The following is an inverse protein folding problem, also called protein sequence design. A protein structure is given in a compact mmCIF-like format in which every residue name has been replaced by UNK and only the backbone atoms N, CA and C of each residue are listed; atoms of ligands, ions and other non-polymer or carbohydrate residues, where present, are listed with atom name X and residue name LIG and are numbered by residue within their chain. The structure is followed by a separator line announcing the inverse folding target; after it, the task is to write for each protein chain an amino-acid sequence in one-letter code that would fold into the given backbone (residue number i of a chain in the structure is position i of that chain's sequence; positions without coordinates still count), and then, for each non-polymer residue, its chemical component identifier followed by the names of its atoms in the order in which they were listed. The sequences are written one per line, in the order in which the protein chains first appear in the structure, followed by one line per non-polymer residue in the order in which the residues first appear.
data_IF_834781298460
#
_entry.id   IF_834781298460
#
_cell.length_a   1.000
_cell.length_b   1.000
_cell.length_c   1.000
_cell.angle_alpha   90.00
_cell.angle_beta   90.00
_cell.angle_gamma   90.00
#
_symmetry.space_group_name_H-M   'P 1'
#
loop_
_entity.id
_entity.type
_entity.pdbx_description
1 polymer ?
#
# COMPACT_ATOMS: atom_id res chain seq x y z
N UNK A 1 4.62 -32.75 -27.87
CA UNK A 1 5.38 -31.78 -26.98
C UNK A 1 4.48 -30.85 -27.04
N UNK A 2 3.69 -30.70 -25.82
CA UNK A 2 2.55 -29.80 -25.98
C UNK A 2 2.80 -29.04 -24.87
N UNK A 3 3.12 -27.17 -25.15
CA UNK A 3 3.11 -26.59 -24.00
C UNK A 3 1.95 -25.54 -24.59
N UNK A 4 0.94 -25.32 -23.17
CA UNK A 4 0.53 -23.79 -23.31
C UNK A 4 0.69 -23.34 -22.06
N UNK A 5 -0.01 -21.99 -22.31
CA UNK A 5 0.20 -21.32 -20.91
C UNK A 5 1.54 -20.32 -20.60
N UNK A 6 1.56 -19.14 -20.94
CA UNK A 6 2.45 -18.49 -20.31
C UNK A 6 1.86 -16.82 -20.79
N UNK A 7 0.78 -16.73 -20.53
CA UNK A 7 -0.74 -15.73 -21.68
C UNK A 7 -1.22 -15.33 -20.11
N UNK A 8 -1.22 -15.84 -18.66
CA UNK A 8 -2.38 -15.35 -17.81
C UNK A 8 -1.59 -14.39 -16.49
N UNK A 9 -0.47 -14.04 -16.84
CA UNK A 9 -0.18 -13.03 -15.58
C UNK A 9 0.35 -11.31 -15.52
N UNK A 10 -0.23 -11.16 -16.79
CA UNK A 10 0.08 -9.89 -17.35
C UNK A 10 -1.30 -8.86 -17.14
N UNK A 11 -2.45 -9.25 -16.44
CA UNK A 11 -3.43 -8.67 -16.57
C UNK A 11 -3.74 -7.96 -15.22
N UNK A 12 -3.12 -8.66 -14.12
CA UNK A 12 -3.87 -8.49 -12.96
C UNK A 12 -3.14 -6.29 -12.42
N UNK A 13 -1.88 -6.44 -13.31
CA UNK A 13 -1.34 -4.90 -12.71
C UNK A 13 -2.27 -3.38 -13.48
N UNK A 14 -2.73 -3.90 -14.34
CA UNK A 14 -3.73 -2.86 -15.47
C UNK A 14 -4.65 -1.96 -14.80
N UNK A 15 -4.95 -2.58 -13.62
CA UNK A 15 -6.64 -1.83 -13.07
C UNK A 15 -6.53 -0.86 -12.27
N UNK A 16 -5.46 -0.21 -11.91
CA UNK A 16 -4.96 1.01 -11.74
C UNK A 16 -4.96 2.20 -12.48
N UNK A 17 -5.71 2.27 -12.47
CA UNK A 17 -5.81 3.21 -14.04
C UNK A 17 -7.62 4.02 -13.69
N UNK A 18 -8.06 4.97 -12.72
CA UNK A 18 -9.33 5.37 -13.08
C UNK A 18 -9.43 6.04 -11.93
N UNK A 19 -9.07 7.05 -11.65
CA UNK A 19 -9.54 8.26 -10.74
C UNK A 19 -9.89 9.40 -11.96
N UNK A 20 -10.78 9.85 -11.87
CA UNK A 20 -11.69 10.91 -13.20
C UNK A 20 -12.43 11.51 -11.77
N UNK A 21 -12.45 11.73 -10.68
CA UNK A 21 -13.07 12.80 -9.97
C UNK A 21 -12.95 14.24 -10.13
N UNK A 22 -13.85 15.29 -10.30
CA UNK A 22 -14.08 16.41 -10.56
C UNK A 22 -12.29 16.92 -10.49
N UNK A 23 -12.13 17.53 -11.48
CA UNK A 23 -10.40 18.28 -10.96
C UNK A 23 -10.83 19.56 -10.81
N UNK A 24 -10.64 19.23 -9.42
CA UNK A 24 -10.97 20.82 -8.04
C UNK A 24 -9.82 21.38 -8.71
N UNK A 25 -9.94 23.05 -8.66
CA UNK A 25 -9.28 23.76 -8.90
C UNK A 25 -7.97 23.69 -8.41
N UNK A 26 -6.82 24.05 -8.33
CA UNK A 26 -5.58 23.61 -7.38
C UNK A 26 -6.19 25.01 -6.38
N UNK A 27 -6.49 24.92 -5.04
CA UNK A 27 -7.06 25.99 -4.15
C UNK A 27 -5.58 25.89 -3.51
N UNK A 28 -4.98 27.46 -2.82
CA UNK A 28 -3.96 27.22 -2.12
C UNK A 28 -3.45 25.83 -1.20
N UNK A 29 -2.78 24.74 -1.56
CA UNK A 29 -2.56 23.68 -0.37
C UNK A 29 -2.33 24.66 1.18
N UNK A 30 -3.13 24.04 2.32
CA UNK A 30 -2.54 24.57 3.26
C UNK A 30 -1.27 23.70 4.19
N UNK A 31 -0.32 24.67 4.40
CA UNK A 31 0.92 24.00 5.11
C UNK A 31 0.90 22.80 6.03
N UNK A 32 -0.69 23.03 7.06
CA UNK A 32 -0.96 21.96 7.53
C UNK A 32 -1.03 20.73 7.20
N UNK A 33 -1.42 20.81 5.59
CA UNK A 33 -2.05 19.51 5.30
C UNK A 33 -1.02 19.07 4.72
N UNK A 34 0.11 19.73 4.20
CA UNK A 34 1.54 19.24 3.61
C UNK A 34 2.45 18.84 4.66
N UNK A 35 2.08 19.68 5.98
CA UNK A 35 2.91 18.84 7.41
C UNK A 35 2.45 17.23 7.05
N UNK A 36 1.17 17.09 7.50
CA UNK A 36 0.60 16.09 8.25
C UNK A 36 0.57 15.03 6.98
N UNK A 37 1.14 15.26 5.48
CA UNK A 37 1.01 14.35 4.18
C UNK A 37 2.77 14.05 5.07
N UNK A 38 3.88 15.20 5.21
CA UNK A 38 5.19 14.40 5.12
C UNK A 38 5.58 13.53 6.18
N UNK A 39 4.19 13.97 7.53
CA UNK A 39 4.62 13.18 8.83
C UNK A 39 4.41 11.58 8.34
N UNK A 40 2.79 11.50 7.73
CA UNK A 40 2.83 10.05 7.57
C UNK A 40 3.69 9.48 6.85
N UNK A 41 3.79 10.25 5.55
CA UNK A 41 4.74 9.25 4.42
C UNK A 41 6.47 9.09 5.71
N UNK A 42 6.21 10.15 6.59
CA UNK A 42 8.07 9.76 7.18
C UNK A 42 8.11 8.72 7.83
N UNK A 43 6.53 8.68 9.12
CA UNK A 43 6.71 7.30 10.06
C UNK A 43 6.35 6.05 9.32
N UNK A 44 6.04 6.05 7.93
CA UNK A 44 5.43 4.96 7.07
C UNK A 44 7.10 4.62 7.04
N UNK A 45 8.10 5.36 5.98
CA UNK A 45 9.53 5.23 5.97
C UNK A 45 10.31 4.46 6.97
N UNK A 46 10.22 5.68 8.13
CA UNK A 46 10.38 4.95 9.59
C UNK A 46 10.20 3.25 9.95
N UNK A 47 8.89 3.14 10.14
CA UNK A 47 8.37 1.68 10.60
C UNK A 47 9.09 0.53 9.79
N UNK A 48 8.89 0.49 8.39
CA UNK A 48 9.73 0.06 7.69
C UNK A 48 11.14 -0.25 7.77
N UNK A 49 11.94 0.77 8.06
CA UNK A 49 13.27 0.72 8.63
C UNK A 49 13.92 0.16 9.55
N UNK A 50 13.02 1.16 10.64
CA UNK A 50 12.94 0.05 11.93
C UNK A 50 13.11 -1.38 12.06
N UNK A 51 11.95 -2.58 10.98
CA UNK A 51 11.45 -3.20 10.92
C UNK A 51 12.97 -4.45 9.93
N UNK A 52 13.36 -3.64 9.15
CA UNK A 52 14.30 -3.90 7.78
C UNK A 52 15.77 -4.12 9.23
N UNK A 53 15.93 -3.68 9.88
CA UNK A 53 17.18 -3.34 10.86
C UNK A 53 17.02 -4.22 12.10
N UNK A 54 15.69 -4.28 12.54
CA UNK A 54 15.28 -5.21 13.23
C UNK A 54 15.02 -7.10 13.16
N UNK A 55 15.22 -7.24 11.54
CA UNK A 55 15.35 -8.18 10.91
C UNK A 55 16.03 -9.31 11.21
N UNK A 56 17.06 -9.32 11.38
CA UNK A 56 17.79 -10.61 12.61
C UNK A 56 17.45 -10.65 13.31
N UNK A 57 17.41 -9.72 14.22
CA UNK A 57 16.82 -10.49 16.15
C UNK A 57 14.98 -11.35 15.26
N UNK A 58 14.50 -10.13 14.32
CA UNK A 58 13.35 -11.30 14.99
C UNK A 58 13.39 -12.65 14.01
N UNK A 59 14.31 -12.75 12.81
CA UNK A 59 14.91 -14.13 12.48
C UNK A 59 14.64 -15.10 14.04
N UNK A 60 15.81 -14.70 14.36
CA UNK A 60 15.96 -15.42 15.96
C UNK A 60 15.09 -15.59 16.64
N UNK A 61 14.08 -14.84 17.11
CA UNK A 61 13.11 -15.32 18.30
C UNK A 61 12.31 -15.75 17.55
N UNK A 62 11.42 -15.35 16.74
CA UNK A 62 10.38 -15.88 16.07
C UNK A 62 10.38 -17.08 15.43
N UNK A 63 11.58 -17.15 14.67
CA UNK A 63 11.65 -17.91 13.30
C UNK A 63 13.15 -18.81 13.70
N UNK A 64 13.03 -19.46 15.00
CA UNK A 64 13.94 -20.31 14.92
C UNK A 64 13.83 -21.79 14.74
N UNK A 65 14.97 -21.87 13.78
CA UNK A 65 14.93 -22.60 12.70
C UNK A 65 16.56 -23.38 12.63
N UNK A 66 16.37 -25.08 12.30
CA UNK A 66 17.87 -25.23 12.45
C UNK A 66 19.06 -24.57 11.11
N UNK A 67 18.35 -23.99 10.44
CA UNK A 67 19.80 -22.68 9.49
C UNK A 67 19.06 -21.61 9.68
N UNK A 68 19.97 -20.66 10.22
CA UNK A 68 19.91 -19.69 10.33
C UNK A 68 19.20 -18.35 9.07
N UNK A 69 20.08 -19.28 7.94
CA UNK A 69 19.24 -18.30 6.59
C UNK A 69 17.86 -18.54 6.16
N UNK A 70 17.17 -19.65 6.85
CA UNK A 70 16.22 -19.87 6.30
C UNK A 70 15.04 -18.79 7.37
N UNK A 71 15.35 -18.73 8.59
CA UNK A 71 14.75 -17.56 9.18
C UNK A 71 15.15 -16.44 9.09
N UNK A 72 15.81 -15.75 8.27
CA UNK A 72 16.54 -14.48 7.57
C UNK A 72 15.05 -14.20 6.92
N UNK A 73 14.96 -15.03 6.16
CA UNK A 73 13.98 -15.36 4.46
C UNK A 73 12.58 -15.29 5.04
N UNK A 74 12.62 -15.74 6.10
CA UNK A 74 10.97 -15.93 6.57
C UNK A 74 10.49 -14.39 7.11
N UNK A 75 11.46 -14.01 8.41
CA UNK A 75 11.53 -12.52 8.58
C UNK A 75 11.04 -11.64 7.24
N UNK A 76 12.47 -11.78 6.49
CA UNK A 76 11.94 -10.15 5.29
C UNK A 76 10.98 -11.12 4.38
N UNK A 77 10.06 -12.04 4.23
CA UNK A 77 8.77 -12.39 3.67
C UNK A 77 7.66 -11.74 4.46
N UNK A 78 8.22 -11.24 5.93
CA UNK A 78 7.00 -10.66 6.72
C UNK A 78 6.97 -9.35 5.98
N UNK A 79 8.29 -8.51 5.88
CA UNK A 79 8.49 -7.71 5.39
C UNK A 79 8.55 -7.14 3.94
N UNK A 80 8.31 -8.16 3.07
CA UNK A 80 7.65 -8.31 2.14
C UNK A 80 5.96 -7.88 2.12
N UNK A 81 5.49 -8.75 2.75
CA UNK A 81 3.89 -8.75 3.01
C UNK A 81 3.37 -7.34 3.20
N UNK A 82 3.79 -6.53 3.89
CA UNK A 82 3.91 -5.32 4.77
C UNK A 82 4.23 -4.08 3.14
N UNK A 83 4.31 -4.58 2.16
CA UNK A 83 4.13 -3.59 1.25
C UNK A 83 2.88 -3.84 -0.15
N UNK A 84 2.18 -5.34 0.27
CA UNK A 84 0.58 -5.57 -0.13
C UNK A 84 0.13 -5.06 0.97
N UNK A 85 0.34 -4.54 2.20
CA UNK A 85 -0.67 -3.89 3.03
C UNK A 85 -0.97 -2.67 2.95
N UNK A 86 -0.32 -1.62 1.75
CA UNK A 86 -0.17 -0.24 1.75
C UNK A 86 -1.36 -0.43 0.42
N UNK A 87 -1.55 -0.79 -0.49
CA UNK A 87 -2.97 -0.99 -1.46
C UNK A 87 -3.93 -1.83 -0.65
N UNK A 88 -3.58 -2.30 0.08
CA UNK A 88 -5.22 -2.76 0.58
C UNK A 88 -5.58 -1.63 1.64
N UNK A 89 -5.15 -0.75 2.09
CA UNK A 89 -5.52 -0.04 2.80
C UNK A 89 -5.79 1.27 1.91
N UNK A 90 -5.27 1.72 1.19
CA UNK A 90 -6.28 2.36 0.17
C UNK A 90 -7.66 1.80 -0.56
N UNK A 91 -7.61 0.96 -0.85
CA UNK A 91 -8.65 0.02 -0.86
C UNK A 91 -10.01 0.37 0.44
N UNK A 92 -9.79 0.12 1.46
CA UNK A 92 -10.49 0.14 2.53
C UNK A 92 -11.10 1.30 3.21
N UNK A 93 -9.93 1.92 2.98
CA UNK A 93 -10.15 3.39 3.66
C UNK A 93 -10.66 4.64 2.75
N UNK A 94 -10.37 4.20 1.13
CA UNK A 94 -11.04 5.02 0.05
C UNK A 94 -12.65 5.27 0.13
N UNK A 95 -12.93 4.10 -0.10
CA UNK A 95 -14.35 3.68 0.00
C UNK A 95 -15.17 4.48 1.07
N UNK A 96 -14.75 4.43 1.90
CA UNK A 96 -15.24 5.45 3.18
C UNK A 96 -15.75 6.60 3.43
N UNK A 97 -15.06 6.96 1.92
CA UNK A 97 -15.05 8.53 2.39
C UNK A 97 -15.80 9.56 1.23
N UNK A 98 -16.54 8.43 0.32
CA UNK A 98 -17.39 9.05 -0.77
C UNK A 98 -18.48 8.58 -0.15
N UNK A 99 -19.23 10.69 0.27
CA UNK A 99 -20.62 10.52 0.16
C UNK A 99 -21.75 10.89 -0.62
N UNK A 100 -22.75 9.80 -0.87
CA UNK A 100 -23.64 10.02 -2.21
C UNK A 100 -23.93 11.36 -2.81
N UNK A 101 -23.69 11.36 -3.79
CA UNK A 101 -24.05 12.31 -4.45
C UNK A 101 -25.07 13.18 -4.11
N UNK A 102 -25.43 14.26 -3.97
CA UNK A 102 -26.37 14.88 -3.78
C UNK A 102 -27.46 15.07 -5.16
N UNK A 103 -28.90 14.55 -5.30
CA UNK A 103 -29.36 15.07 -6.66
C UNK A 103 -29.46 16.16 -6.90
N UNK A 104 -29.46 16.68 -8.20
CA UNK A 104 -29.19 17.67 -8.92
C UNK A 104 -30.54 18.67 -9.17
N UNK A 105 -30.92 19.42 -8.66
CA UNK A 105 -32.29 20.25 -8.31
C UNK A 105 -32.36 21.30 -9.62
N UNK A 106 -32.58 20.34 -10.98
CA UNK A 106 -32.94 21.85 -11.50
C UNK A 106 -34.19 22.51 -11.12
N UNK A 107 -33.93 23.93 -10.81
CA UNK A 107 -35.01 24.79 -10.65
C UNK A 107 -35.10 26.02 -11.69
N UNK A 108 -36.47 25.97 -12.41
CA UNK A 108 -36.46 26.95 -13.52
C UNK A 108 -36.53 27.87 -12.82
#
# INVERSE_FOLDING_TARGET
MTSPSLAATADLASTASAQTGPRERPGKVSPRLLLAGVIGNTLEWYDFAAYGFLAAVFAKNFFPTSDPFVGLISAFGVFAASFLMRPIGGIVFGSTASPPAPPCRSTP
#
